data_IF_649392330077
#
_entry.id   IF_649392330077
#
_cell.length_a   1.000
_cell.length_b   1.000
_cell.length_c   1.000
_cell.angle_alpha   90.00
_cell.angle_beta   90.00
_cell.angle_gamma   90.00
#
_symmetry.space_group_name_H-M   'P 1'
#
loop_
_entity.id
_entity.type
_entity.pdbx_description
1 polymer ?
#
# COMPACT_ATOMS: atom_id res chain seq x y z
N UNK A 1 -17.78 -1.39 15.47
CA UNK A 1 -18.01 -0.48 14.00
C UNK A 1 -16.58 -1.10 13.73
N UNK A 2 -16.79 -1.67 12.33
CA UNK A 2 -16.03 -2.44 11.47
C UNK A 2 -14.74 -1.50 10.99
N UNK A 3 -13.57 -1.36 10.95
CA UNK A 3 -12.50 -0.86 10.29
C UNK A 3 -12.19 -1.22 9.36
N UNK A 4 -12.91 -0.55 7.69
CA UNK A 4 -12.54 -1.16 6.48
C UNK A 4 -10.96 -1.05 6.36
N UNK A 5 -10.24 -1.37 5.88
CA UNK A 5 -8.89 -1.02 4.73
C UNK A 5 -8.59 -2.15 3.29
N UNK A 6 -8.50 -0.75 2.51
CA UNK A 6 -8.51 -1.06 1.01
C UNK A 6 -7.58 -1.73 0.33
N UNK A 7 -6.75 -3.10 0.04
CA UNK A 7 -5.86 -2.96 -0.76
C UNK A 7 -6.06 -2.91 -1.94
N UNK A 8 -5.62 -3.09 -2.86
CA UNK A 8 -5.27 -4.01 -4.52
C UNK A 8 -6.39 -4.88 -4.79
N UNK A 9 -7.18 -5.09 -5.38
CA UNK A 9 -8.45 -6.48 -5.86
C UNK A 9 -8.64 -6.04 -7.23
N UNK A 10 -8.93 -7.19 -7.55
CA UNK A 10 -8.91 -7.80 -8.87
C UNK A 10 -10.65 -8.19 -9.14
N UNK A 11 -11.38 -7.55 -8.29
CA UNK A 11 -13.12 -7.83 -8.16
C UNK A 11 -13.01 -6.60 -7.75
N UNK A 12 -13.19 -5.61 -8.08
CA UNK A 12 -13.84 -4.26 -7.69
C UNK A 12 -15.14 -4.31 -7.20
N UNK A 13 -15.95 -4.41 -7.96
CA UNK A 13 -17.12 -4.14 -7.73
C UNK A 13 -17.93 -5.21 -6.49
N UNK A 14 -17.43 -6.07 -6.59
CA UNK A 14 -17.71 -7.12 -5.17
C UNK A 14 -17.44 -7.06 -3.87
N UNK A 15 -16.02 -6.48 -3.89
CA UNK A 15 -14.97 -6.06 -2.86
C UNK A 15 -15.84 -4.81 -2.44
N UNK A 16 -16.18 -3.77 -2.96
CA UNK A 16 -16.59 -2.79 -2.72
C UNK A 16 -18.12 -3.13 -2.18
N UNK A 17 -18.83 -3.67 -2.45
CA UNK A 17 -20.37 -4.24 -2.17
C UNK A 17 -20.11 -4.85 -0.64
N UNK A 18 -19.09 -5.74 -0.67
CA UNK A 18 -18.79 -6.24 0.62
C UNK A 18 -18.17 -5.06 1.92
N UNK A 19 -17.52 -4.06 1.45
CA UNK A 19 -16.58 -2.80 2.38
C UNK A 19 -17.97 -2.32 2.71
N UNK A 20 -19.08 -1.93 2.13
CA UNK A 20 -19.88 -1.37 2.21
C UNK A 20 -21.12 -1.72 3.16
N UNK A 21 -21.13 -3.19 2.95
CA UNK A 21 -22.00 -4.10 3.87
C UNK A 21 -21.57 -4.11 5.62
N UNK A 22 -19.83 -4.07 5.82
CA UNK A 22 -19.70 -4.10 6.55
C UNK A 22 -19.16 -2.58 7.76
N UNK A 23 -19.21 -1.60 6.61
CA UNK A 23 -19.73 0.06 6.68
C UNK A 23 -20.56 0.42 7.72
N UNK A 24 -21.71 -0.30 7.21
CA UNK A 24 -23.02 -0.17 7.58
C UNK A 24 -23.30 -0.46 9.19
N UNK A 25 -22.29 -1.08 9.71
CA UNK A 25 -22.60 -2.90 10.92
C UNK A 25 -21.75 -2.13 12.01
N UNK A 26 -22.47 -1.20 12.57
CA UNK A 26 -21.68 -1.00 14.45
C UNK A 26 -21.62 -2.11 15.29
N UNK A 27 -22.55 -3.53 14.78
CA UNK A 27 -22.79 -4.20 16.27
C UNK A 27 -21.59 -5.37 15.88
N UNK A 28 -20.46 -5.03 15.00
CA UNK A 28 -19.46 -5.75 14.68
C UNK A 28 -17.88 -4.58 15.31
N UNK A 29 -17.44 -5.46 16.23
CA UNK A 29 -15.54 -4.74 16.77
C UNK A 29 -14.55 -5.81 15.60
N UNK A 30 -13.69 -5.22 14.93
CA UNK A 30 -13.30 -5.95 14.33
C UNK A 30 -12.54 -5.10 12.86
N UNK A 31 -11.79 -5.53 12.41
CA UNK A 31 -10.90 -4.60 10.97
C UNK A 31 -11.64 -6.31 9.61
N UNK A 32 -12.15 -5.24 8.68
CA UNK A 32 -11.64 -5.95 6.96
C UNK A 32 -10.85 -5.55 6.49
N UNK A 33 -9.86 -6.29 6.05
CA UNK A 33 -9.31 -6.42 5.01
C UNK A 33 -9.76 -6.80 3.67
N UNK A 34 -9.47 -5.91 2.55
CA UNK A 34 -10.13 -5.93 1.36
C UNK A 34 -8.63 -6.29 0.34
N UNK A 35 -8.33 -7.41 -0.12
CA UNK A 35 -6.95 -7.07 -1.06
C UNK A 35 -6.28 -7.81 -0.34
N UNK A 36 -6.31 -8.63 0.87
CA UNK A 36 -5.29 -8.90 1.85
C UNK A 36 -5.32 -9.55 3.31
N UNK A 37 -4.56 -10.31 3.54
CA UNK A 37 -3.05 -10.37 3.05
C UNK A 37 -2.47 -10.74 2.36
N UNK A 38 -1.23 -10.73 2.11
CA UNK A 38 -0.59 -11.37 1.32
C UNK A 38 0.38 -12.61 1.72
N UNK A 39 0.53 -13.96 1.85
CA UNK A 39 0.99 -15.00 2.46
C UNK A 39 1.74 -16.09 1.04
N UNK A 40 3.21 -15.60 1.73
CA UNK A 40 4.31 -16.13 1.02
C UNK A 40 4.23 -17.52 0.98
N UNK A 41 4.12 -18.06 -0.16
CA UNK A 41 4.16 -19.66 -0.68
C UNK A 41 5.47 -20.35 -1.54
N UNK A 42 5.22 -21.51 -1.76
CA UNK A 42 6.57 -21.82 -2.51
C UNK A 42 6.55 -21.52 -3.97
N UNK A 43 5.02 -20.91 -4.39
CA UNK A 43 4.64 -20.42 -5.59
C UNK A 43 4.59 -19.18 -6.31
N UNK A 44 5.44 -18.72 -4.75
CA UNK A 44 5.08 -17.06 -4.90
C UNK A 44 3.93 -16.43 -3.98
N UNK A 45 3.87 -15.22 -4.05
CA UNK A 45 2.87 -14.52 -3.21
C UNK A 45 1.32 -14.65 -2.92
N UNK A 46 0.55 -15.76 -2.08
CA UNK A 46 -0.73 -15.74 -2.50
C UNK A 46 -1.75 -15.16 -1.91
N UNK A 47 -2.77 -14.08 -2.17
CA UNK A 47 -3.77 -13.47 -2.02
C UNK A 47 -4.79 -13.77 -1.51
N UNK A 48 -5.37 -13.40 -0.48
CA UNK A 48 -6.80 -13.10 0.22
C UNK A 48 -7.25 -12.41 -0.26
N UNK A 49 -8.42 -12.47 -0.50
CA UNK A 49 -9.53 -11.40 -1.64
C UNK A 49 -10.02 -10.49 -0.42
N UNK A 50 -10.64 -11.28 0.50
CA UNK A 50 -10.78 -10.24 1.64
C UNK A 50 -10.78 -11.41 3.13
N UNK A 51 -10.88 -10.36 4.13
CA UNK A 51 -10.23 -10.78 5.55
C UNK A 51 -11.06 -10.56 6.44
N UNK A 52 -12.07 -10.56 7.50
CA UNK A 52 -12.22 -9.60 8.27
C UNK A 52 -11.79 -10.88 10.04
N UNK A 53 -10.88 -9.77 10.46
CA UNK A 53 -10.80 -9.72 11.62
C UNK A 53 -11.72 -9.39 12.64
N UNK A 54 -13.01 -9.79 13.43
CA UNK A 54 -13.66 -9.59 14.51
C UNK A 54 -13.21 -10.36 15.81
N UNK A 55 -13.70 -9.45 16.57
CA UNK A 55 -13.76 -9.87 18.19
C UNK A 55 -14.59 -11.19 18.37
N UNK A 56 -15.88 -10.69 17.81
CA UNK A 56 -17.07 -11.13 18.22
C UNK A 56 -17.23 -13.09 17.31
N UNK A 57 -16.62 -12.94 16.08
CA UNK A 57 -16.86 -13.84 15.31
C UNK A 57 -15.38 -14.45 14.30
N UNK A 58 -14.31 -14.14 15.33
CA UNK A 58 -13.15 -14.85 14.94
C UNK A 58 -12.54 -14.41 13.92
N UNK A 59 -11.91 -15.15 12.60
CA UNK A 59 -11.54 -14.57 11.54
C UNK A 59 -12.18 -15.02 10.31
N UNK A 60 -12.88 -14.43 9.15
CA UNK A 60 -13.47 -14.98 8.15
C UNK A 60 -12.69 -14.39 7.01
N UNK A 61 -12.64 -15.34 6.09
CA UNK A 61 -11.89 -15.11 5.11
C UNK A 61 -13.27 -15.07 3.81
N UNK A 62 -12.86 -14.47 3.18
CA UNK A 62 -14.49 -14.04 1.83
C UNK A 62 -13.57 -14.22 0.46
N UNK A 63 -13.74 -15.75 -0.04
CA UNK A 63 -13.65 -15.98 -1.44
C UNK A 63 -13.99 -14.81 -2.43
N UNK A 64 -13.92 -14.04 -3.28
CA UNK A 64 -14.79 -12.57 -3.67
C UNK A 64 -15.10 -13.68 -5.36
N UNK A 65 -15.91 -13.30 -5.87
CA UNK A 65 -16.55 -13.92 -6.87
C UNK A 65 -17.02 -12.87 -7.70
N UNK A 66 -16.47 -12.50 -8.71
CA UNK A 66 -17.10 -11.24 -9.82
C UNK A 66 -17.36 -12.12 -11.23
N UNK A 67 -18.53 -11.49 -10.92
CA UNK A 67 -19.50 -11.60 -12.53
C UNK A 67 -20.13 -13.34 -12.29
N UNK A 68 -20.77 -13.55 -13.21
CA UNK A 68 -22.12 -14.73 -13.35
C UNK A 68 -21.32 -16.35 -13.72
N UNK A 69 -20.10 -16.27 -13.91
CA UNK A 69 -19.43 -17.76 -13.91
C UNK A 69 -19.53 -18.34 -13.05
N UNK A 70 -20.56 -19.32 -12.89
CA UNK A 70 -20.49 -20.85 -11.63
C UNK A 70 -19.30 -21.55 -11.83
N UNK A 71 -18.73 -22.03 -13.29
CA UNK A 71 -17.53 -22.94 -13.39
C UNK A 71 -16.26 -22.01 -12.75
N UNK A 72 -16.72 -22.07 -11.37
CA UNK A 72 -15.33 -21.74 -10.59
C UNK A 72 -14.81 -23.23 -9.69
N UNK A 73 -13.69 -23.11 -9.14
CA UNK A 73 -12.99 -24.52 -8.23
C UNK A 73 -13.23 -23.66 -6.70
N UNK A 74 -14.51 -23.89 -6.29
CA UNK A 74 -14.52 -23.21 -5.08
C UNK A 74 -14.12 -23.66 -4.06
N UNK A 75 -14.62 -25.07 -4.10
CA UNK A 75 -14.29 -26.30 -2.73
C UNK A 75 -12.55 -26.14 -3.19
N UNK A 76 -11.74 -25.89 -3.51
CA UNK A 76 -10.59 -26.36 -3.76
C UNK A 76 -9.41 -24.78 -3.43
N UNK A 77 -10.53 -23.60 -3.44
CA UNK A 77 -10.12 -22.34 -2.85
C UNK A 77 -10.28 -21.93 -1.74
N UNK A 78 -11.82 -22.65 -0.85
CA UNK A 78 -11.79 -22.08 0.17
C UNK A 78 -11.03 -22.98 0.75
N UNK A 79 -10.71 -23.89 0.39
CA UNK A 79 -9.76 -25.25 1.15
C UNK A 79 -8.41 -24.47 1.11
N UNK A 80 -7.73 -24.13 0.29
CA UNK A 80 -6.49 -23.19 0.23
C UNK A 80 -6.07 -21.97 0.83
N UNK A 81 -7.46 -21.15 0.73
CA UNK A 81 -7.96 -19.63 1.15
C UNK A 81 -7.36 -20.09 3.27
N UNK A 82 -7.96 -21.26 3.66
CA UNK A 82 -7.86 -21.43 5.59
C UNK A 82 -6.78 -22.20 5.56
N UNK A 83 -6.46 -23.00 4.41
CA UNK A 83 -4.96 -23.85 5.06
C UNK A 83 -3.87 -22.90 4.93
N UNK A 84 -3.82 -21.67 3.78
CA UNK A 84 -2.62 -21.00 3.92
C UNK A 84 -2.58 -20.06 5.13
N UNK A 85 -3.63 -20.06 5.49
CA UNK A 85 -4.48 -18.53 6.36
C UNK A 85 -3.25 -19.18 7.83
N UNK A 86 -4.03 -20.30 8.49
CA UNK A 86 -3.60 -21.11 9.17
C UNK A 86 -2.64 -21.34 9.77
N UNK A 87 -1.85 -22.02 8.12
CA UNK A 87 -0.20 -22.34 8.03
C UNK A 87 0.17 -20.80 8.46
N UNK A 88 -0.38 -19.94 8.57
CA UNK A 88 0.40 -18.46 8.96
C UNK A 88 0.42 -18.12 10.59
N UNK A 89 -0.92 -18.44 10.49
CA UNK A 89 -1.13 -18.27 12.45
C UNK A 89 -0.42 -19.31 13.48
N UNK A 90 -0.14 -20.35 12.99
CA UNK A 90 0.54 -21.35 13.63
C UNK A 90 1.91 -21.02 13.55
N UNK A 91 2.34 -20.78 13.07
CA UNK A 91 4.21 -19.72 13.51
C UNK A 91 3.82 -19.14 14.99
N UNK A 92 2.95 -18.57 14.91
CA UNK A 92 2.50 -17.84 16.31
C UNK A 92 2.35 -18.69 17.45
N UNK A 93 3.42 -19.16 18.31
CA UNK A 93 2.77 -19.23 19.45
C UNK A 93 1.91 -18.66 20.30
N UNK A 94 2.05 -17.74 20.54
CA UNK A 94 0.44 -16.98 21.19
C UNK A 94 -0.81 -17.09 20.96
N UNK A 95 -0.74 -17.84 19.72
CA UNK A 95 -1.95 -18.07 19.00
C UNK A 95 -2.34 -19.78 19.56
N UNK A 96 -1.46 -20.14 19.72
CA UNK A 96 -1.64 -21.84 20.44
C UNK A 96 -1.62 -21.48 21.79
N UNK A 97 -3.07 -22.80 21.97
CA UNK A 97 -3.54 -23.45 23.46
C UNK A 97 -2.40 -25.08 22.70
N UNK A 98 -1.51 -25.42 23.95
CA UNK A 98 -0.57 -26.21 23.15
C UNK A 98 -0.34 -26.60 21.83
N UNK A 99 -1.49 -27.31 20.81
CA UNK A 99 -1.00 -27.52 19.94
C UNK A 99 -2.38 -26.94 18.92
N UNK A 100 -3.30 -26.53 19.89
CA UNK A 100 -4.69 -25.89 19.08
C UNK A 100 -4.42 -24.45 18.86
N UNK A 101 -4.84 -24.39 17.71
CA UNK A 101 -5.33 -22.69 17.41
C UNK A 101 -6.12 -22.24 18.38
N UNK A 102 -6.18 -21.24 18.93
CA UNK A 102 -7.16 -20.54 19.45
C UNK A 102 -8.17 -19.49 18.93
N UNK A 103 -7.75 -19.45 17.60
CA UNK A 103 -8.70 -18.52 16.97
C UNK A 103 -9.57 -19.22 15.80
N UNK A 104 -10.89 -18.73 16.09
CA UNK A 104 -12.07 -19.55 15.75
C UNK A 104 -12.09 -18.86 13.78
N UNK A 105 -11.54 -19.89 13.25
CA UNK A 105 -11.61 -19.53 11.23
C UNK A 105 -12.94 -20.00 10.36
N UNK A 106 -13.01 -19.19 9.92
CA UNK A 106 -14.50 -19.64 8.62
C UNK A 106 -14.29 -19.25 7.32
N UNK A 107 -14.47 -19.99 5.96
CA UNK A 107 -13.98 -19.77 4.88
C UNK A 107 -15.37 -19.91 4.50
N UNK A 108 -15.67 -18.68 3.50
CA UNK A 108 -16.84 -18.91 2.73
C UNK A 108 -16.43 -17.94 0.99
N UNK A 109 -17.90 -18.55 0.14
CA UNK A 109 -17.19 -17.68 -1.11
C UNK A 109 -18.49 -16.68 -0.93
N UNK A 110 -17.79 -15.30 -1.48
CA UNK A 110 -19.46 -14.41 -1.63
C UNK A 110 -19.35 -13.96 -3.02
N UNK A 111 -20.69 -14.48 -3.46
CA UNK A 111 -20.89 -14.33 -5.28
C UNK A 111 -22.14 -13.55 -5.18
N UNK A 112 -22.19 -11.78 -5.15
CA UNK A 112 -23.36 -11.45 -4.87
C UNK A 112 -24.11 -11.01 -6.45
N UNK A 113 -23.29 -11.89 -7.26
CA UNK A 113 -23.97 -11.40 -9.04
C UNK A 113 -24.99 -12.99 -9.30
N UNK A 114 -24.68 -13.90 -8.72
CA UNK A 114 -25.28 -15.01 -8.82
C UNK A 114 -26.42 -14.31 -8.47
N UNK A 115 -28.02 -15.79 -9.19
CA UNK A 115 -28.59 -15.78 -9.11
C UNK A 115 -30.01 -17.36 -8.24
N UNK A 116 -28.27 -18.02 -8.44
CA UNK A 116 -29.23 -19.36 -8.06
C UNK A 116 -27.47 -20.43 -7.47
N UNK A 117 -27.87 -21.25 -6.46
CA UNK A 117 -26.79 -21.86 -6.18
C UNK A 117 -26.17 -22.88 -7.38
N UNK A 118 -24.93 -23.37 -7.14
CA UNK A 118 -24.53 -24.57 -8.15
C UNK A 118 -25.23 -25.91 -7.60
N UNK A 119 -25.76 -26.78 -8.60
CA UNK A 119 -25.88 -27.56 -8.17
C UNK A 119 -25.40 -29.09 -7.45
N UNK A 120 -23.66 -29.12 -7.97
CA UNK A 120 -23.05 -29.94 -7.53
C UNK A 120 -22.37 -29.85 -6.63
N UNK A 121 -22.40 -28.67 -5.95
CA UNK A 121 -21.39 -28.20 -4.55
C UNK A 121 -22.81 -28.49 -3.38
N UNK A 122 -21.92 -29.23 -2.32
CA UNK A 122 -22.42 -29.10 -1.40
C UNK A 122 -22.36 -27.83 -0.66
N UNK A 123 -23.26 -27.15 -0.42
CA UNK A 123 -23.43 -25.69 0.05
C UNK A 123 -23.30 -25.93 1.61
N UNK A 124 -23.15 -27.33 2.85
CA UNK A 124 -23.72 -27.26 3.87
C UNK A 124 -22.12 -27.15 4.42
N UNK A 125 -21.32 -27.35 3.40
CA UNK A 125 -19.69 -27.70 3.61
C UNK A 125 -18.87 -26.73 3.23
N UNK A 126 -19.39 -25.86 1.99
CA UNK A 126 -18.56 -25.11 1.09
C UNK A 126 -19.63 -23.91 1.18
N UNK A 127 -19.94 -23.19 2.20
CA UNK A 127 -20.51 -22.38 1.72
C UNK A 127 -20.76 -21.28 0.70
N UNK A 128 -21.85 -20.38 0.28
CA UNK A 128 -21.71 -19.65 -0.76
C UNK A 128 -22.55 -18.67 -0.17
N UNK A 129 -22.63 -17.26 -0.25
CA UNK A 129 -23.07 -15.81 0.44
C UNK A 129 -23.87 -14.96 -1.15
N UNK A 130 -24.63 -15.37 -1.42
CA UNK A 130 -25.46 -14.51 -2.53
C UNK A 130 -26.23 -13.13 -2.51
N UNK A 131 -26.99 -13.42 -1.42
CA UNK A 131 -27.72 -12.45 -0.60
C UNK A 131 -26.96 -11.58 0.59
N UNK A 132 -28.03 -10.67 0.55
CA UNK A 132 -27.45 -9.67 2.14
C UNK A 132 -27.84 -10.63 3.15
N UNK A 133 -29.00 -11.36 3.06
CA UNK A 133 -29.84 -12.52 4.40
C UNK A 133 -28.51 -13.53 4.48
N UNK A 134 -28.15 -13.97 3.29
CA UNK A 134 -26.67 -14.79 3.06
C UNK A 134 -25.93 -14.79 4.47
N UNK A 135 -25.45 -13.53 3.98
CA UNK A 135 -24.17 -12.61 4.84
C UNK A 135 -24.19 -13.14 6.11
N UNK A 136 -25.92 -12.45 6.75
CA UNK A 136 -26.31 -11.81 8.05
C UNK A 136 -25.94 -13.15 8.79
N UNK A 137 -27.02 -14.26 8.11
CA UNK A 137 -27.29 -15.70 8.70
C UNK A 137 -25.79 -15.92 8.71
N UNK A 138 -24.95 -16.02 7.88
CA UNK A 138 -23.40 -16.57 8.33
C UNK A 138 -22.82 -15.76 8.90
N UNK A 139 -22.71 -14.49 9.54
CA UNK A 139 -21.66 -14.15 10.36
C UNK A 139 -22.48 -14.53 12.09
N UNK A 140 -23.60 -14.55 11.80
CA UNK A 140 -24.32 -15.14 12.86
C UNK A 140 -24.03 -16.58 13.69
N UNK A 141 -23.32 -17.30 12.70
CA UNK A 141 -23.35 -18.64 12.91
C UNK A 141 -21.46 -18.63 13.69
N UNK A 142 -21.24 -17.64 12.66
CA UNK A 142 -19.49 -17.69 13.26
C UNK A 142 -19.60 -17.12 14.97
N UNK A 143 -18.93 -17.72 15.49
CA UNK A 143 -18.75 -17.01 16.99
C UNK A 143 -17.56 -18.04 17.56
N UNK A 144 -16.60 -16.11 18.32
CA UNK A 144 -15.65 -16.53 18.38
C UNK A 144 -15.13 -16.22 20.22
N UNK A 145 -16.10 -17.16 21.46
CA UNK A 145 -16.21 -17.01 22.70
C UNK A 145 -14.36 -16.61 22.91
N UNK A 146 -14.11 -17.36 22.98
CA UNK A 146 -12.66 -17.09 23.67
C UNK A 146 -11.39 -16.03 23.15
N UNK A 147 -11.70 -14.66 22.63
CA UNK A 147 -10.85 -14.06 21.70
C UNK A 147 -9.78 -13.56 22.43
N UNK A 148 -9.16 -14.02 23.95
CA UNK A 148 -8.46 -13.40 24.11
C UNK A 148 -6.83 -13.43 23.55
N UNK A 149 -6.79 -13.54 22.34
CA UNK A 149 -5.40 -13.56 21.01
C UNK A 149 -6.27 -12.71 20.00
N UNK A 150 -7.50 -12.03 20.16
CA UNK A 150 -7.61 -10.87 19.05
C UNK A 150 -6.60 -9.89 18.65
N UNK A 151 -6.37 -9.41 19.77
CA UNK A 151 -5.08 -8.20 19.44
C UNK A 151 -3.73 -8.73 18.93
N UNK A 152 -3.30 -9.87 18.96
CA UNK A 152 -2.69 -10.79 18.44
C UNK A 152 -3.13 -11.15 17.17
N UNK A 153 -3.72 -11.78 16.76
CA UNK A 153 -4.22 -12.29 15.48
C UNK A 153 -4.33 -10.88 14.33
N UNK A 154 -4.67 -9.39 14.98
CA UNK A 154 -4.90 -8.12 14.39
C UNK A 154 -3.50 -7.49 14.15
N UNK A 155 -2.52 -8.33 14.95
CA UNK A 155 -1.01 -7.56 15.08
C UNK A 155 -0.29 -8.91 14.09
N UNK A 156 -0.51 -10.06 13.88
CA UNK A 156 -0.11 -10.34 12.93
C UNK A 156 -0.61 -10.91 11.38
N UNK A 157 -1.98 -10.37 11.31
CA UNK A 157 -2.31 -9.96 10.16
C UNK A 157 -2.00 -8.81 9.89
N UNK A 158 -2.22 -7.41 10.50
CA UNK A 158 -1.38 -6.53 10.26
C UNK A 158 -0.12 -6.37 9.96
N UNK A 159 0.85 -7.28 10.26
CA UNK A 159 2.41 -7.50 10.05
C UNK A 159 2.26 -7.26 8.47
N UNK A 160 2.87 -6.73 7.75
CA UNK A 160 3.33 -6.45 6.77
C UNK A 160 4.62 -7.40 6.40
N UNK A 161 5.68 -7.30 6.85
CA UNK A 161 6.76 -8.58 7.82
C UNK A 161 6.64 -9.19 8.96
N UNK A 162 7.46 -10.45 8.83
CA UNK A 162 7.43 -11.09 9.80
C UNK A 162 9.15 -10.79 10.24
N UNK A 163 9.55 -10.33 8.97
CA UNK A 163 11.55 -9.67 9.69
C UNK A 163 11.61 -9.42 10.93
N UNK A 164 10.85 -8.68 11.78
CA UNK A 164 10.87 -8.37 13.12
C UNK A 164 10.90 -9.34 14.29
N UNK A 165 10.39 -10.43 14.06
CA UNK A 165 10.23 -11.38 14.93
C UNK A 165 11.16 -13.12 14.71
N UNK A 166 12.17 -13.28 13.43
CA UNK A 166 12.39 -14.30 13.37
C UNK A 166 13.64 -14.54 14.00
N UNK A 167 14.07 -13.55 14.69
CA UNK A 167 15.45 -14.15 15.55
C UNK A 167 16.01 -12.61 15.97
N UNK A 168 15.40 -12.31 17.16
CA UNK A 168 16.40 -10.91 18.12
C UNK A 168 17.50 -11.20 17.94
N UNK A 169 18.85 -10.48 16.87
CA UNK A 169 20.15 -10.56 16.70
C UNK A 169 21.21 -9.76 17.93
N UNK A 170 20.56 -10.74 19.29
CA UNK A 170 20.94 -9.67 20.77
C UNK A 170 22.46 -9.97 20.59
N UNK A 171 23.14 -10.65 19.92
CA UNK A 171 24.82 -11.02 19.61
C UNK A 171 25.41 -9.93 18.63
N UNK A 172 24.73 -9.06 18.21
CA UNK A 172 25.34 -8.28 17.33
C UNK A 172 25.59 -6.85 18.40
N UNK A 173 27.13 -7.36 18.21
CA UNK A 173 28.46 -6.22 19.12
C UNK A 173 28.08 -4.83 18.29
N UNK A 174 28.35 -4.87 17.24
CA UNK A 174 28.62 -3.77 16.22
C UNK A 174 27.69 -3.08 15.33
N UNK A 175 27.01 -2.11 16.05
CA UNK A 175 26.01 -1.35 15.28
C UNK A 175 26.02 -1.02 13.70
N UNK A 176 27.27 -0.82 13.57
CA UNK A 176 27.09 -0.17 11.80
C UNK A 176 27.62 -1.61 11.56
N UNK A 177 27.53 -2.76 11.08
CA UNK A 177 27.61 -3.65 10.74
C UNK A 177 26.54 -4.39 9.88
N UNK A 178 26.38 -4.94 8.74
CA UNK A 178 25.31 -5.19 8.50
C UNK A 178 24.53 -5.45 8.84
N UNK A 179 24.51 -6.98 10.15
CA UNK A 179 23.51 -7.44 10.88
C UNK A 179 23.27 -6.55 11.93
N UNK A 180 24.09 -5.50 12.41
CA UNK A 180 23.54 -3.78 13.28
C UNK A 180 22.20 -3.23 12.20
N UNK A 181 22.71 -3.07 10.86
CA UNK A 181 21.81 -2.67 10.19
C UNK A 181 20.46 -2.65 9.63
N UNK A 182 20.38 -4.26 9.88
CA UNK A 182 19.28 -4.77 9.64
C UNK A 182 18.38 -4.95 10.95
N UNK A 183 19.01 -5.20 12.31
CA UNK A 183 18.39 -5.27 13.44
C UNK A 183 17.39 -3.70 14.02
N UNK A 184 17.88 -2.94 13.22
CA UNK A 184 17.64 -1.38 13.50
C UNK A 184 16.43 -1.54 12.01
N UNK A 185 16.32 -2.50 10.85
CA UNK A 185 15.46 -2.23 10.27
C UNK A 185 14.21 -3.04 10.92
N UNK A 186 14.66 -3.76 11.35
CA UNK A 186 13.66 -4.96 12.32
C UNK A 186 12.72 -4.31 13.74
N UNK A 187 13.77 -3.44 14.33
CA UNK A 187 13.10 -2.73 15.18
C UNK A 187 11.91 -1.40 14.60
N UNK A 188 12.48 -0.85 13.91
CA UNK A 188 11.26 0.16 12.98
C UNK A 188 10.38 -0.20 12.58
N UNK A 189 10.27 -1.64 11.86
CA UNK A 189 8.80 -2.32 11.50
C UNK A 189 8.25 -2.86 12.81
N UNK A 190 8.79 -3.46 13.85
CA UNK A 190 7.74 -3.39 14.81
C UNK A 190 7.20 -2.86 15.35
N UNK A 191 7.64 -1.27 15.12
CA UNK A 191 7.30 -0.36 15.85
C UNK A 191 6.37 0.37 15.29
N UNK A 192 5.78 -0.17 13.82
CA UNK A 192 4.87 0.60 13.28
C UNK A 192 3.79 0.43 13.11
N UNK A 193 2.67 1.54 13.87
CA UNK A 193 1.40 1.13 14.15
C UNK A 193 0.44 0.71 13.06
N UNK A 194 -0.92 0.94 13.26
CA UNK A 194 -2.17 0.27 13.18
C UNK A 194 -2.16 1.60 11.73
N UNK A 195 -2.24 2.33 11.75
CA UNK A 195 -2.34 3.76 10.83
C UNK A 195 -1.07 3.57 9.49
N UNK A 196 0.45 3.71 10.13
CA UNK A 196 1.33 3.02 9.52
C UNK A 196 0.85 1.87 8.44
N UNK A 197 0.56 0.59 8.82
CA UNK A 197 0.66 -0.33 8.36
C UNK A 197 -0.89 -0.38 7.45
N UNK A 198 -1.64 0.48 7.93
CA UNK A 198 -3.13 0.84 6.96
C UNK A 198 -2.71 1.49 5.69
N UNK A 199 -2.11 2.35 5.91
CA UNK A 199 -1.36 3.43 4.65
C UNK A 199 -0.84 2.24 3.25
N UNK A 200 0.18 1.67 4.22
CA UNK A 200 1.23 0.72 3.08
C UNK A 200 0.05 -0.08 2.27
N UNK A 201 -1.14 -0.56 3.00
CA UNK A 201 -1.97 -1.41 1.99
C UNK A 201 -3.58 -0.55 1.07
N UNK A 202 -3.74 0.37 1.42
CA UNK A 202 -4.45 1.05 1.80
C UNK A 202 -4.26 1.71 -0.24
N UNK A 203 -4.93 1.04 -1.04
CA UNK A 203 -4.11 1.38 -2.76
C UNK A 203 -5.08 2.37 -3.20
N UNK A 204 -5.19 4.23 -3.41
CA UNK A 204 -5.74 4.89 -3.83
C UNK A 204 -5.41 5.14 -5.35
N UNK A 205 -6.54 4.93 -5.83
CA UNK A 205 -6.89 5.61 -7.72
C UNK A 205 -6.98 7.12 -7.51
N UNK A 206 -5.77 7.15 -7.69
CA UNK A 206 -5.51 8.78 -7.19
C UNK A 206 -4.44 8.87 -6.07
N UNK A 207 -4.44 10.53 -6.09
CA UNK A 207 -3.29 10.98 -5.32
C UNK A 207 -3.32 10.19 -3.33
N UNK A 208 -2.31 10.31 -2.76
CA UNK A 208 -2.43 9.70 -2.03
C UNK A 208 -1.57 10.48 -0.68
N UNK A 209 -1.74 11.54 0.24
CA UNK A 209 -0.75 11.89 0.98
C UNK A 209 -0.39 10.77 2.22
N UNK A 210 0.37 10.80 2.55
CA UNK A 210 1.52 10.33 4.11
C UNK A 210 2.10 11.19 4.53
N UNK A 211 0.96 11.76 5.54
CA UNK A 211 1.63 13.30 6.27
C UNK A 211 2.66 12.50 7.68
N UNK A 212 3.61 12.94 8.07
CA UNK A 212 4.12 11.76 9.25
C UNK A 212 5.25 13.19 9.98
N UNK A 213 5.35 13.35 11.16
CA UNK A 213 6.60 14.00 11.84
C UNK A 213 7.83 13.49 11.57
N UNK A 214 8.77 13.90 12.20
CA UNK A 214 10.46 13.29 12.04
C UNK A 214 10.71 12.45 12.69
N UNK A 215 11.20 11.19 11.90
CA UNK A 215 11.38 9.81 12.62
C UNK A 215 9.93 9.06 12.57
N UNK A 216 8.74 9.57 12.12
CA UNK A 216 7.73 8.61 11.96
C UNK A 216 7.61 7.36 10.75
N UNK A 217 8.93 7.28 10.44
CA UNK A 217 9.25 6.12 9.33
C UNK A 217 8.46 6.07 8.22
N UNK A 218 8.15 7.28 7.65
CA UNK A 218 7.89 7.51 6.20
C UNK A 218 8.83 6.82 5.63
N UNK A 219 10.06 7.05 5.30
CA UNK A 219 10.95 5.97 4.18
C UNK A 219 11.10 4.62 3.87
N UNK A 220 10.44 3.88 5.58
CA UNK A 220 10.27 2.59 5.47
C UNK A 220 8.74 2.46 4.91
N UNK A 221 7.58 3.20 5.43
CA UNK A 221 6.25 2.71 4.64
C UNK A 221 6.36 3.03 3.08
N UNK A 222 7.21 4.38 2.34
CA UNK A 222 7.00 3.81 1.36
C UNK A 222 7.92 3.03 0.49
N UNK A 223 8.67 2.54 1.17
CA UNK A 223 9.48 1.44 0.50
C UNK A 223 8.62 0.04 0.87
N UNK A 224 7.84 0.05 1.75
CA UNK A 224 6.87 -1.25 2.00
C UNK A 224 5.68 -1.32 1.08
N UNK A 225 5.47 0.16 1.42
CA UNK A 225 4.50 0.30 -0.25
C UNK A 225 4.92 -0.03 -0.95
N UNK A 226 6.08 0.48 -1.53
CA UNK A 226 6.49 -0.06 -2.94
C UNK A 226 6.84 -1.82 -3.31
N UNK A 227 7.32 -2.94 -2.25
CA UNK A 227 7.19 -4.14 -2.57
C UNK A 227 5.96 -4.28 -2.14
N UNK A 228 4.77 -3.85 -1.67
CA UNK A 228 3.70 -3.96 -1.79
C UNK A 228 2.98 -4.44 -2.83
N UNK A 229 2.82 -2.95 -3.56
CA UNK A 229 1.84 -2.93 -4.71
C UNK A 229 3.10 -3.73 -6.27
N UNK A 230 4.72 -3.73 -6.00
CA UNK A 230 5.18 -4.53 -6.77
C UNK A 230 4.45 -6.20 -6.70
N UNK A 231 4.48 -6.90 -5.78
CA UNK A 231 3.98 -7.81 -5.62
C UNK A 231 2.74 -8.47 -5.87
N UNK A 232 1.81 -6.96 -5.97
CA UNK A 232 0.29 -7.46 -6.64
C UNK A 232 0.37 -7.14 -8.00
N UNK A 233 1.81 -6.31 -8.34
CA UNK A 233 1.21 -5.59 -9.89
C UNK A 233 2.60 -6.03 -10.68
N UNK A 234 3.01 -7.23 -10.30
CA UNK A 234 4.59 -7.11 -10.83
C UNK A 234 5.00 -6.45 -12.81
N UNK A 235 3.63 -6.50 -13.04
CA UNK A 235 3.72 -5.36 -14.60
C UNK A 235 3.71 -4.19 -14.21
N UNK A 236 3.37 -3.38 -13.40
CA UNK A 236 3.63 -1.97 -13.06
C UNK A 236 4.97 -1.45 -13.11
N UNK A 237 5.64 -0.36 -13.64
CA UNK A 237 6.08 0.51 -13.86
C UNK A 237 6.38 1.56 -12.64
N UNK A 238 6.71 1.39 -11.03
CA UNK A 238 6.63 2.02 -10.31
C UNK A 238 8.35 2.98 -10.33
N UNK A 239 8.06 4.29 -9.91
CA UNK A 239 8.99 5.22 -9.00
C UNK A 239 8.94 5.48 -7.66
N UNK A 240 10.26 5.82 -7.08
CA UNK A 240 10.57 5.62 -6.09
C UNK A 240 11.56 7.23 -6.00
N UNK A 241 10.99 8.86 -5.99
CA UNK A 241 11.94 9.84 -5.90
C UNK A 241 12.28 10.77 -4.69
N UNK A 242 13.22 11.11 -4.24
CA UNK A 242 13.51 12.04 -3.72
C UNK A 242 15.09 12.64 -3.91
N UNK A 243 14.58 13.82 -2.34
CA UNK A 243 15.65 15.14 -3.22
C UNK A 243 17.56 14.62 -2.49
N UNK A 244 17.67 13.89 -1.97
CA UNK A 244 18.75 13.40 -1.17
C UNK A 244 19.58 12.42 -1.90
N UNK A 245 20.70 12.34 -2.43
CA UNK A 245 21.85 11.10 -2.47
C UNK A 245 22.05 10.31 -1.79
N UNK A 246 21.30 10.24 -0.41
CA UNK A 246 21.91 8.95 0.67
C UNK A 246 20.46 8.07 0.77
N UNK A 247 19.37 8.74 -0.17
CA UNK A 247 18.05 7.68 0.28
C UNK A 247 18.33 6.36 -0.68
N UNK A 248 18.78 6.52 -1.73
CA UNK A 248 18.82 5.80 -3.17
C UNK A 248 19.47 4.05 -2.60
N UNK A 249 20.50 3.90 -2.01
CA UNK A 249 20.63 3.09 -1.48
C UNK A 249 20.08 2.23 -0.14
N UNK A 250 19.27 3.41 0.22
CA UNK A 250 18.38 2.69 1.86
C UNK A 250 17.19 2.13 1.15
N UNK A 251 16.21 2.77 0.26
CA UNK A 251 15.12 2.38 -0.57
C UNK A 251 15.61 0.78 -1.48
N UNK A 252 17.00 0.42 -2.21
CA UNK A 252 17.17 -0.58 -2.52
C UNK A 252 17.48 -1.37 -1.75
N UNK A 253 17.64 -1.55 -0.56
CA UNK A 253 18.32 -2.52 0.60
C UNK A 253 16.53 -2.87 1.03
N UNK A 254 15.96 -1.65 1.38
CA UNK A 254 14.10 -1.42 2.34
C UNK A 254 13.54 -2.33 0.96
N UNK A 255 13.25 -2.21 -0.13
CA UNK A 255 12.19 -2.85 -0.97
C UNK A 255 12.82 -4.26 -0.98
N UNK A 256 13.91 -4.23 -1.59
CA UNK A 256 14.88 -5.53 -1.86
C UNK A 256 14.26 -6.54 -1.22
N UNK A 257 14.80 -5.95 0.33
CA UNK A 257 14.43 -7.16 1.24
C UNK A 257 12.67 -6.91 1.98
N UNK A 258 11.82 -6.80 2.20
CA UNK A 258 10.38 -6.47 2.03
C UNK A 258 9.74 -7.27 0.59
N UNK A 259 10.29 -7.15 -0.46
CA UNK A 259 10.14 -8.41 -1.23
C UNK A 259 10.02 -9.82 -1.32
N UNK A 260 11.51 -9.51 -1.17
CA UNK A 260 11.79 -11.55 -0.58
C UNK A 260 11.17 -12.21 0.39
N UNK A 261 10.65 -10.90 1.37
CA UNK A 261 9.52 -11.30 2.51
C UNK A 261 8.23 -12.10 1.70
N UNK A 262 7.45 -11.19 1.08
CA UNK A 262 6.15 -11.21 0.77
C UNK A 262 6.06 -12.34 -0.47
N UNK A 263 7.33 -12.59 -1.16
CA UNK A 263 7.03 -13.29 -2.52
C UNK A 263 7.63 -14.84 -2.42
N UNK A 264 9.08 -14.08 -1.66
CA UNK A 264 9.85 -15.67 -1.80
C UNK A 264 11.02 -15.15 -2.85
N UNK A 265 10.79 -13.85 -3.54
CA UNK A 265 11.73 -13.59 -4.80
C UNK A 265 12.80 -12.07 -4.52
N UNK A 266 13.38 -11.65 -5.78
CA UNK A 266 14.01 -10.43 -6.00
C UNK A 266 12.79 -9.80 -6.48
N UNK A 267 12.46 -8.78 -6.05
CA UNK A 267 11.90 -7.54 -7.31
C UNK A 267 13.13 -7.12 -8.23
N UNK A 268 11.75 -7.26 -9.75
CA UNK A 268 12.01 -6.88 -10.56
C UNK A 268 12.44 -5.28 -10.84
N UNK A 269 14.11 -4.82 -10.59
CA UNK A 269 14.24 -3.82 -10.79
C UNK A 269 13.83 -3.03 -12.32
N UNK A 270 13.58 -4.06 -13.26
CA UNK A 270 13.25 -3.65 -14.45
C UNK A 270 12.09 -2.36 -14.46
N UNK A 271 10.95 -3.14 -13.15
CA UNK A 271 9.53 -2.15 -13.52
C UNK A 271 9.86 -1.67 -11.95
N UNK A 272 11.16 -1.37 -10.96
CA UNK A 272 10.92 -0.57 -9.78
C UNK A 272 12.13 0.55 -9.96
N UNK A 273 11.71 1.70 -10.51
CA UNK A 273 12.29 2.68 -10.66
C UNK A 273 13.15 3.74 -9.08
N UNK A 274 14.32 3.66 -9.18
CA UNK A 274 14.42 4.13 -7.49
C UNK A 274 15.83 5.45 -8.15
N UNK A 275 15.24 6.76 -8.18
CA UNK A 275 15.82 7.73 -8.85
C UNK A 275 15.61 9.24 -8.08
N UNK A 276 16.71 9.88 -8.85
CA UNK A 276 16.50 11.17 -8.24
C UNK A 276 15.70 12.37 -8.20
N UNK A 277 15.22 13.39 -7.99
CA UNK A 277 14.26 13.74 -8.56
C UNK A 277 15.31 14.70 -9.97
N UNK A 278 16.21 15.47 -9.96
CA UNK A 278 16.35 16.06 -10.71
C UNK A 278 17.32 15.23 -11.62
N UNK A 279 18.09 14.75 -11.33
CA UNK A 279 19.35 13.72 -12.31
C UNK A 279 20.36 14.47 -12.84
N UNK A 280 20.48 13.73 -14.07
CA UNK A 280 21.85 14.36 -14.86
C UNK A 280 22.12 13.06 -16.16
N UNK A 281 22.88 13.63 -16.58
CA UNK A 281 23.31 12.95 -17.96
C UNK A 281 23.87 11.33 -17.86
N UNK A 282 24.51 11.32 -16.72
CA UNK A 282 25.65 10.26 -15.99
C UNK A 282 24.21 9.25 -14.97
N UNK A 283 23.20 10.25 -14.18
CA UNK A 283 22.68 9.55 -13.17
C UNK A 283 21.00 10.15 -13.73
N UNK A 284 20.24 8.78 -13.91
CA UNK A 284 18.94 8.62 -14.36
C UNK A 284 17.73 9.70 -12.78
N UNK A 285 17.24 10.53 -13.61
CA UNK A 285 16.03 11.24 -12.50
C UNK A 285 14.92 11.78 -13.01
N UNK A 286 13.71 11.96 -12.30
CA UNK A 286 12.45 11.89 -12.93
C UNK A 286 12.61 13.12 -14.32
N UNK A 287 13.13 14.36 -13.84
CA UNK A 287 13.16 15.68 -14.63
C UNK A 287 13.66 15.41 -15.74
N UNK A 288 15.61 14.68 -15.38
CA UNK A 288 16.40 14.65 -16.95
C UNK A 288 15.67 13.73 -17.61
N UNK A 289 14.75 12.63 -17.47
CA UNK A 289 14.01 11.38 -17.83
C UNK A 289 13.02 11.98 -18.65
N UNK A 290 12.05 12.87 -17.87
CA UNK A 290 10.89 13.59 -18.66
C UNK A 290 11.42 14.60 -19.61
N UNK A 291 12.71 15.31 -20.01
CA UNK A 291 13.07 16.37 -20.51
C UNK A 291 13.43 15.39 -21.99
N UNK A 292 14.13 14.16 -21.18
CA UNK A 292 14.91 13.34 -22.57
C UNK A 292 13.87 12.94 -23.01
N UNK A 293 12.60 12.34 -22.66
CA UNK A 293 11.53 11.36 -23.34
C UNK A 293 10.77 12.59 -24.46
N UNK A 294 10.42 13.78 -23.67
CA UNK A 294 10.11 15.06 -24.41
C UNK A 294 10.67 15.76 -25.23
N UNK A 295 12.17 15.47 -25.73
CA UNK A 295 13.17 16.07 -26.22
C UNK A 295 12.88 17.67 -26.29
N UNK A 296 13.19 17.72 -24.94
CA UNK A 296 13.29 19.23 -24.33
C UNK A 296 14.82 19.72 -23.41
N UNK A 297 14.85 20.99 -23.91
CA UNK A 297 16.51 21.06 -23.57
C UNK A 297 16.97 20.86 -22.06
N UNK A 298 17.23 20.00 -21.83
CA UNK A 298 17.79 19.70 -19.96
C UNK A 298 18.50 20.73 -19.64
N UNK A 299 18.07 21.31 -18.35
CA UNK A 299 18.50 22.39 -17.87
C UNK A 299 19.49 21.91 -16.68
N UNK A 300 20.87 21.63 -16.21
CA UNK A 300 21.63 21.62 -14.77
C UNK A 300 21.56 22.55 -13.83
N UNK A 301 22.17 22.42 -12.43
CA UNK A 301 21.95 23.40 -12.04
C UNK A 301 22.84 24.67 -12.16
N UNK A 302 23.78 24.67 -12.82
CA UNK A 302 24.49 25.23 -13.31
C UNK A 302 23.88 26.63 -14.31
N UNK A 303 23.34 26.10 -14.99
CA UNK A 303 22.45 26.49 -16.48
C UNK A 303 21.15 27.12 -15.60
N UNK A 304 20.28 26.68 -14.80
CA UNK A 304 19.01 27.19 -14.18
C UNK A 304 19.66 27.96 -13.69
N UNK A 305 21.01 27.88 -12.28
CA UNK A 305 21.00 29.07 -11.52
C UNK A 305 21.65 30.26 -12.53
N UNK A 306 21.78 30.34 -13.97
CA UNK A 306 21.96 31.62 -14.38
C UNK A 306 20.85 32.28 -15.34
N UNK A 307 19.79 31.37 -14.81
CA UNK A 307 18.09 31.72 -15.69
C UNK A 307 17.63 32.48 -14.44
N UNK A 308 17.53 31.78 -13.44
CA UNK A 308 16.52 32.14 -11.78
C UNK A 308 17.09 33.41 -11.26
N UNK A 309 16.27 34.41 -11.28
CA UNK A 309 17.18 35.64 -9.93
C UNK A 309 17.01 35.41 -8.56
N UNK A 310 16.32 34.22 -8.53
CA UNK A 310 16.25 33.56 -6.81
C UNK A 310 17.26 32.63 -6.33
N UNK A 311 17.89 32.52 -5.38
CA UNK A 311 18.81 31.66 -4.91
C UNK A 311 18.16 30.55 -4.56
N UNK A 312 18.11 29.75 -4.80
CA UNK A 312 17.58 27.66 -3.99
C UNK A 312 15.96 27.67 -5.34
N UNK A 313 15.56 28.78 -6.19
CA UNK A 313 14.69 28.33 -7.03
C UNK A 313 15.36 27.48 -8.55
N UNK A 314 16.22 26.86 -8.37
CA UNK A 314 16.72 26.63 -9.68
C UNK A 314 16.36 25.50 -10.41
N UNK A 315 15.80 24.60 -9.40
CA UNK A 315 15.25 23.39 -9.41
C UNK A 315 13.61 23.54 -10.13
N UNK A 316 12.75 24.72 -9.36
CA UNK A 316 11.75 24.89 -9.52
C UNK A 316 11.46 25.23 -10.75
N UNK A 317 12.41 26.40 -11.20
CA UNK A 317 12.63 26.76 -12.96
C UNK A 317 12.71 26.05 -13.79
N UNK A 318 13.98 25.07 -13.47
CA UNK A 318 14.11 23.96 -14.70
C UNK A 318 12.70 23.00 -14.63
N UNK A 319 11.94 22.96 -13.70
CA UNK A 319 10.56 21.86 -13.80
C UNK A 319 9.67 22.89 -14.44
N UNK A 320 9.62 23.83 -13.78
CA UNK A 320 8.41 24.83 -14.57
C UNK A 320 8.93 25.39 -15.75
N UNK A 321 9.74 25.53 -17.04
CA UNK A 321 10.49 25.53 -18.02
C UNK A 321 10.22 24.57 -18.60
N UNK A 322 10.45 23.12 -18.07
CA UNK A 322 10.13 21.91 -18.89
C UNK A 322 8.54 21.60 -19.01
N UNK A 323 7.65 21.72 -18.01
CA UNK A 323 6.35 21.54 -17.98
C UNK A 323 5.68 22.66 -19.05
N UNK A 324 6.22 23.61 -18.96
CA UNK A 324 5.45 25.25 -20.59
C UNK A 324 6.00 24.23 -21.52
N UNK A 325 7.31 23.91 -21.79
CA UNK A 325 7.44 23.56 -22.90
C UNK A 325 7.25 22.24 -23.82
N UNK A 326 6.40 21.58 -23.20
CA UNK A 326 5.64 19.98 -22.96
C UNK A 326 4.37 20.13 -23.75
N UNK A 327 4.16 19.87 -24.91
CA UNK A 327 2.68 20.25 -25.64
C UNK A 327 1.51 18.90 -25.45
N UNK A 328 2.19 17.51 -25.01
CA UNK A 328 2.07 16.15 -25.23
C UNK A 328 3.10 15.87 -24.62
N UNK A 329 2.38 14.86 -22.96
CA UNK A 329 3.05 13.97 -21.78
C UNK A 329 2.73 12.72 -22.24
N UNK A 330 3.44 12.06 -22.37
CA UNK A 330 3.95 10.63 -22.13
C UNK A 330 3.49 10.03 -20.80
N UNK A 331 2.79 9.17 -20.75
CA UNK A 331 2.67 8.56 -19.32
C UNK A 331 2.80 7.09 -19.35
N UNK A 332 4.14 6.91 -18.85
CA UNK A 332 5.16 5.85 -18.60
C UNK A 332 5.24 5.25 -17.16
N UNK A 333 5.00 6.05 -15.68
CA UNK A 333 4.84 5.09 -14.43
C UNK A 333 3.32 4.71 -14.45
N UNK A 334 3.07 3.51 -13.68
CA UNK A 334 1.97 3.25 -13.04
C UNK A 334 1.73 3.78 -11.97
N UNK A 335 2.81 4.28 -11.08
CA UNK A 335 2.71 4.57 -9.98
C UNK A 335 4.06 5.21 -9.15
N UNK A 336 3.99 6.49 -9.00
CA UNK A 336 5.04 7.65 -8.42
C UNK A 336 4.95 7.37 -6.63
N UNK A 337 6.34 7.21 -5.87
CA UNK A 337 6.32 7.61 -4.83
C UNK A 337 7.15 8.67 -4.47
N UNK A 338 7.08 9.83 -3.82
CA UNK A 338 7.63 10.77 -3.80
C UNK A 338 7.95 10.93 -2.32
N UNK A 339 9.41 10.86 -1.58
CA UNK A 339 9.76 11.04 -0.23
C UNK A 339 10.12 12.75 0.06
N UNK A 340 10.23 13.34 1.17
CA UNK A 340 10.17 14.37 1.25
C UNK A 340 9.78 15.53 0.32
N UNK A 341 8.37 15.48 0.75
CA UNK A 341 7.10 15.96 -0.53
C UNK A 341 7.22 17.50 -0.54
N UNK A 342 7.53 18.04 0.92
CA UNK A 342 7.79 19.29 0.87
C UNK A 342 9.40 19.92 0.62
N UNK A 343 10.53 19.00 0.04
CA UNK A 343 11.40 19.86 -0.21
C UNK A 343 11.05 20.33 -1.70
N UNK A 344 9.78 19.94 -2.06
CA UNK A 344 9.65 20.11 -4.07
C UNK A 344 8.74 21.26 -4.02
N UNK A 345 8.88 21.60 -5.34
CA UNK A 345 8.04 22.78 -5.94
C UNK A 345 6.87 21.76 -6.35
N UNK A 346 5.11 22.74 -6.46
CA UNK A 346 4.51 22.16 -6.85
C UNK A 346 5.03 22.14 -8.87
N UNK A 347 6.09 22.66 -8.86
CA UNK A 347 6.06 22.08 -10.89
C UNK A 347 6.41 20.96 -10.61
N UNK A 348 7.40 20.59 -9.74
CA UNK A 348 8.31 19.19 -9.51
C UNK A 348 6.94 17.88 -9.29
N UNK A 349 5.96 17.72 -8.44
CA UNK A 349 4.72 17.26 -8.15
C UNK A 349 4.07 17.50 -9.34
N UNK A 350 3.72 18.54 -10.15
CA UNK A 350 3.11 18.40 -11.33
C UNK A 350 3.66 17.22 -12.60
N UNK A 351 4.68 17.88 -12.88
CA UNK A 351 5.62 16.94 -13.66
C UNK A 351 5.41 15.15 -13.15
N UNK A 352 5.40 14.93 -11.94
CA UNK A 352 5.38 13.27 -11.83
C UNK A 352 4.26 13.25 -11.86
N UNK A 353 2.87 13.84 -11.58
CA UNK A 353 1.12 13.83 -11.67
C UNK A 353 1.16 13.47 -13.02
N UNK A 354 1.99 14.60 -14.31
CA UNK A 354 1.57 14.09 -15.71
C UNK A 354 1.73 12.96 -16.23
N UNK A 355 3.35 12.40 -15.83
CA UNK A 355 3.79 11.57 -16.14
C UNK A 355 3.33 10.15 -15.72
N UNK A 356 2.07 9.78 -14.76
CA UNK A 356 1.51 8.96 -14.49
C UNK A 356 0.43 8.79 -15.56
N UNK A 357 0.54 7.33 -15.74
CA UNK A 357 -0.72 6.41 -16.47
C UNK A 357 -2.23 6.97 -14.98
N UNK A 358 -3.42 7.08 -16.07
CA UNK A 358 -4.68 6.69 -15.26
C UNK A 358 -5.01 5.55 -14.39
N UNK A 359 -5.65 6.28 -12.91
CA UNK A 359 -6.02 6.68 -12.69
C UNK A 359 -4.97 8.36 -11.91
N UNK A 360 -3.63 7.97 -12.41
CA UNK A 360 -2.91 9.15 -11.93
C UNK A 360 -2.65 8.78 -10.28
N UNK A 361 -2.19 7.57 -10.07
CA UNK A 361 -1.89 6.97 -8.88
C UNK A 361 -0.83 7.81 -7.86
N UNK A 362 -0.60 9.00 -7.38
CA UNK A 362 1.18 9.57 -7.01
C UNK A 362 0.81 9.27 -5.23
N UNK A 363 1.84 8.85 -4.75
CA UNK A 363 2.09 9.30 -3.18
C UNK A 363 2.76 9.80 -3.11
N UNK A 364 2.20 10.78 -1.87
CA UNK A 364 3.51 11.66 -1.58
C UNK A 364 3.95 11.94 0.21
N UNK A 365 5.03 11.54 0.65
CA UNK A 365 5.19 11.52 2.17
C UNK A 365 5.95 12.86 2.35
N UNK A 366 5.57 13.98 3.56
CA UNK A 366 5.53 14.80 3.99
C UNK A 366 6.00 14.91 5.25
N UNK A 367 6.72 15.97 5.92
CA UNK A 367 7.17 16.41 7.04
C UNK A 367 6.41 18.09 6.93
N UNK A 368 5.27 18.20 8.17
CA UNK A 368 4.91 18.92 7.94
C UNK A 368 5.56 20.22 9.44
N UNK A 369 6.41 19.60 10.02
CA UNK A 369 7.20 20.67 10.88
C UNK A 369 8.90 20.97 10.58
N UNK A 370 8.89 19.85 9.66
CA UNK A 370 10.98 20.48 8.94
C UNK A 370 10.87 21.15 7.66
N UNK A 371 9.57 21.61 7.41
CA UNK A 371 9.88 22.84 6.16
C UNK A 371 11.37 23.58 6.37
N UNK A 372 12.19 23.21 5.72
CA UNK A 372 13.26 24.38 6.22
C UNK A 372 13.45 25.57 5.05
N UNK A 373 12.65 25.76 4.65
CA UNK A 373 12.02 26.78 3.77
C UNK A 373 10.29 27.72 4.31
N UNK A 374 10.33 28.53 4.55
CA UNK A 374 8.99 28.84 5.24
C UNK A 374 7.75 28.80 4.17
N UNK A 375 7.99 27.95 2.95
CA UNK A 375 6.94 27.15 2.50
C UNK A 375 6.00 26.03 3.24
N UNK A 376 5.14 26.64 4.14
CA UNK A 376 4.14 25.69 4.26
C UNK A 376 3.60 24.80 2.70
N UNK A 377 3.41 23.84 3.08
CA UNK A 377 2.82 22.67 2.30
C UNK A 377 1.73 23.36 1.26
N UNK A 378 1.63 23.89 0.16
CA UNK A 378 0.05 23.88 -0.39
C UNK A 378 -0.84 23.19 -0.23
N UNK A 379 -1.98 23.39 -0.29
CA UNK A 379 -3.07 22.47 -0.73
C UNK A 379 -3.08 21.49 -1.85
N UNK A 380 -3.47 20.68 -1.76
CA UNK A 380 -3.85 19.83 -3.35
C UNK A 380 -4.00 20.51 -4.63
N UNK A 381 -5.31 21.17 -4.04
CA UNK A 381 -5.96 22.02 -5.57
C UNK A 381 -4.84 23.10 -5.67
N UNK A 382 -4.02 23.53 -4.99
CA UNK A 382 -3.15 24.39 -5.67
C UNK A 382 -1.89 23.84 -6.04
N UNK A 383 -1.66 22.53 -5.47
CA UNK A 383 -0.42 22.53 -6.69
C UNK A 383 -0.21 21.53 -7.41
N UNK A 384 -1.98 21.04 -7.57
CA UNK A 384 -1.88 20.21 -8.85
C UNK A 384 -3.02 21.16 -9.70
N UNK A 385 -3.47 22.43 -9.38
CA UNK A 385 -4.90 23.35 -10.66
C UNK A 385 -5.52 22.64 -10.26
N UNK A 386 -6.48 23.56 -11.76
CA UNK A 386 -7.73 22.66 -12.28
C UNK A 386 -7.40 22.41 -13.97
N UNK A 387 -8.38 21.74 -14.08
CA UNK A 387 -8.19 21.19 -14.88
C UNK A 387 -9.42 22.25 -15.75
N UNK A 388 -9.52 22.29 -17.50
CA UNK A 388 -9.95 22.88 -18.53
C UNK A 388 -11.52 23.32 -17.99
N UNK A 389 -12.59 22.67 -17.00
CA UNK A 389 -13.48 22.95 -16.48
C UNK A 389 -14.03 23.71 -15.23
N UNK A 390 -12.62 24.02 -14.64
CA UNK A 390 -12.04 24.95 -13.67
C UNK A 390 -12.20 23.92 -12.32
N UNK A 391 -12.17 22.81 -12.33
CA UNK A 391 -12.59 21.76 -11.17
C UNK A 391 -11.03 21.31 -10.68
N UNK A 392 -10.62 21.60 -9.51
CA UNK A 392 -9.20 20.93 -8.88
C UNK A 392 -8.91 19.96 -9.38
N UNK A 393 -7.87 19.21 -9.73
CA UNK A 393 -7.65 17.90 -10.46
C UNK A 393 -7.64 17.11 -9.76
N UNK A 394 -7.23 17.20 -8.15
CA UNK A 394 -6.87 16.85 -7.69
C UNK A 394 -7.65 16.91 -6.22
N UNK A 395 -8.60 16.16 -5.45
CA UNK A 395 -8.98 16.90 -3.87
C UNK A 395 -9.28 15.52 -3.47
N UNK A 396 -8.58 16.00 -1.94
CA UNK A 396 -7.92 15.04 -1.05
C UNK A 396 -8.91 14.80 0.03
N UNK A 397 -10.31 13.59 -0.27
CA UNK A 397 -11.86 13.90 0.67
C UNK A 397 -11.54 12.56 0.34
N UNK A 398 -11.56 12.11 2.28
CA UNK A 398 -11.83 11.10 2.38
C UNK A 398 -13.40 10.79 2.19
N UNK A 399 -13.65 9.80 1.34
CA UNK A 399 -14.82 9.53 0.95
C UNK A 399 -15.70 8.03 1.72
N UNK A 400 -16.20 8.25 2.43
CA UNK A 400 -16.90 6.55 2.26
C UNK A 400 -17.19 5.65 1.51
N UNK A 401 -16.50 4.60 1.34
CA UNK A 401 -16.41 3.36 0.56
C UNK A 401 -14.89 3.41 -0.50
N UNK A 402 -14.69 4.38 0.16
CA UNK A 402 -12.91 4.45 -0.88
C UNK A 402 -11.47 4.19 -0.14
N UNK A 403 -10.57 3.98 -0.81
CA UNK A 403 -9.64 4.07 -0.32
C UNK A 403 -9.28 5.54 0.51
N UNK A 404 -8.26 5.74 1.96
CA UNK A 404 -8.22 6.83 2.25
C UNK A 404 -6.89 7.71 1.23
N UNK A 405 -7.27 8.89 1.34
CA UNK A 405 -6.56 10.34 0.73
C UNK A 405 -5.68 10.51 1.44
N UNK A 406 -5.83 10.40 2.71
CA UNK A 406 -5.11 11.11 3.59
C UNK A 406 -4.67 10.28 4.50
N UNK A 407 -3.39 9.95 4.95
CA UNK A 407 -2.89 9.25 6.40
C UNK A 407 -2.06 10.12 7.09
N UNK A 408 -2.15 10.16 8.33
CA UNK A 408 -1.30 10.91 9.23
C UNK A 408 -1.21 9.81 10.28
N UNK A 409 0.38 10.28 10.78
CA UNK A 409 1.45 9.21 11.28
C UNK A 409 1.67 10.83 12.47
N UNK A 410 1.32 10.06 13.81
CA UNK A 410 1.53 10.69 15.11
C UNK A 410 2.58 10.43 15.74
N UNK A 411 3.19 10.24 16.76
CA UNK A 411 4.34 9.71 17.62
C UNK A 411 3.80 8.95 18.47
N UNK A 412 4.26 7.21 18.63
CA UNK A 412 4.33 6.82 19.50
C UNK A 412 4.49 7.19 20.88
N UNK A 413 4.04 7.97 21.56
CA UNK A 413 4.20 8.45 23.14
C UNK A 413 4.67 7.11 23.62
#
# INVERSE_FOLDING_TARGET
MVNVIRGTSDKPVSSKKLGEYFEARDDIEGTLYLGYPIIGTAQGGYQIDALLVSKQHGVIIFHIVEGTNTVLDLEDTQDENITKLESKLLQHKELLNRRKLMVEMSVVSYAPAWYQYPEDIDTKEYRILITKDDLDNFIELCSWENNQCFEKVNSVIQAITTISKKNPRIYVKKEDSRGGKLKKIEESIANLDATQNAAVIETVEGVQRIRGLAGSGKTIVLALKVAYLHAKRPDWNIAVTFNTRSLKGQFHRLINTFTIEHTNEEPDWEKISIIHAWGSPRIEGIYYNFCKIHNIEYLDFSKASLLTFEYGKEFDYACEKALHNTQTIEQYYDVILVDEAQDFSEYFLRLCYEILKEPKRLVYAYDELQSLSDKMMQSPELLFGNNEDGVPKVRLENVSGEAKTGCCFEYLL
#
